data_IF_361429307465
#
_entry.id   IF_361429307465
#
_cell.length_a   1.000
_cell.length_b   1.000
_cell.length_c   1.000
_cell.angle_alpha   90.00
_cell.angle_beta   90.00
_cell.angle_gamma   90.00
#
_symmetry.space_group_name_H-M   'P 1'
#
loop_
_entity.id
_entity.type
_entity.pdbx_description
1 polymer ?
#
# COMPACT_ATOMS: atom_id res chain seq x y z
N UNK A 1 -31.12 63.92 -62.60
CA UNK A 1 -31.78 63.45 -63.48
C UNK A 1 -32.52 62.30 -63.17
N UNK A 2 -33.87 62.01 -62.55
CA UNK A 2 -34.69 61.17 -62.67
C UNK A 2 -34.39 59.83 -62.83
N UNK A 3 -34.47 58.69 -61.54
CA UNK A 3 -35.95 57.99 -61.33
C UNK A 3 -36.40 57.54 -60.25
N UNK A 4 -37.32 57.23 -59.94
CA UNK A 4 -38.34 56.78 -58.55
C UNK A 4 -38.01 54.94 -58.39
N UNK A 5 -38.28 54.28 -57.63
CA UNK A 5 -38.87 53.30 -56.97
C UNK A 5 -39.82 52.83 -57.65
N UNK A 6 -39.60 51.15 -58.03
CA UNK A 6 -40.38 50.65 -57.95
C UNK A 6 -40.37 49.20 -57.63
N UNK A 7 -40.98 48.81 -56.39
CA UNK A 7 -41.25 47.19 -55.25
C UNK A 7 -41.28 46.26 -56.66
N UNK A 8 -40.88 44.86 -56.64
CA UNK A 8 -41.63 43.68 -56.71
C UNK A 8 -41.07 42.85 -55.53
N UNK A 9 -42.54 42.33 -55.25
CA UNK A 9 -42.31 41.24 -54.04
C UNK A 9 -41.75 39.87 -54.41
N UNK A 10 -40.77 38.90 -53.72
CA UNK A 10 -40.78 37.51 -53.57
C UNK A 10 -41.05 36.94 -52.34
N UNK A 11 -41.63 35.90 -52.48
CA UNK A 11 -42.06 35.49 -51.14
C UNK A 11 -41.05 35.01 -50.14
N UNK A 12 -40.95 35.08 -49.29
CA UNK A 12 -40.51 34.01 -47.86
C UNK A 12 -41.09 32.80 -48.10
N UNK A 13 -39.86 31.76 -48.40
CA UNK A 13 -39.91 30.39 -48.43
C UNK A 13 -39.80 30.18 -46.54
N UNK A 14 -41.09 30.21 -46.07
CA UNK A 14 -40.54 29.47 -43.94
C UNK A 14 -40.45 28.18 -44.45
N UNK A 15 -38.94 27.76 -44.27
CA UNK A 15 -38.76 26.23 -43.78
C UNK A 15 -39.10 25.54 -42.20
N UNK A 16 -40.14 24.96 -41.88
CA UNK A 16 -40.35 24.61 -41.08
C UNK A 16 -39.59 23.64 -40.72
N UNK A 17 -38.53 23.18 -39.64
CA UNK A 17 -38.05 22.09 -39.27
C UNK A 17 -38.65 21.95 -37.92
N UNK A 18 -39.19 20.66 -38.49
CA UNK A 18 -40.14 20.15 -37.71
C UNK A 18 -39.13 19.26 -36.75
N UNK A 19 -39.25 19.87 -35.11
CA UNK A 19 -38.16 19.14 -34.10
C UNK A 19 -39.83 18.49 -33.45
N UNK A 20 -38.57 16.78 -33.63
CA UNK A 20 -39.74 16.11 -33.14
C UNK A 20 -39.16 15.65 -31.49
N UNK A 21 -39.78 16.01 -30.59
CA UNK A 21 -39.53 15.57 -29.01
C UNK A 21 -40.09 14.63 -29.15
N UNK A 22 -38.35 13.68 -29.12
CA UNK A 22 -39.19 12.01 -28.83
C UNK A 22 -38.76 12.02 -26.76
N UNK A 23 -40.23 12.08 -26.30
CA UNK A 23 -39.74 11.99 -24.74
C UNK A 23 -39.56 10.09 -24.62
N UNK A 24 -38.37 10.03 -24.49
CA UNK A 24 -37.86 8.77 -23.54
C UNK A 24 -38.15 8.82 -22.32
N UNK A 25 -39.17 7.83 -22.27
CA UNK A 25 -39.50 7.15 -20.93
C UNK A 25 -38.39 6.24 -20.22
N UNK A 26 -38.19 6.81 -19.59
CA UNK A 26 -36.61 6.07 -18.37
C UNK A 26 -37.03 4.62 -17.95
N UNK A 27 -36.66 3.54 -18.52
CA UNK A 27 -36.89 2.13 -18.03
C UNK A 27 -36.47 2.38 -16.38
N UNK A 28 -36.61 2.49 -15.14
CA UNK A 28 -36.08 2.25 -14.37
C UNK A 28 -35.48 0.73 -14.21
N UNK A 29 -34.33 0.32 -13.85
CA UNK A 29 -33.57 -0.75 -13.99
C UNK A 29 -34.01 -1.10 -12.47
N UNK A 30 -34.06 -2.05 -12.61
CA UNK A 30 -34.91 -3.44 -11.46
C UNK A 30 -33.27 -3.12 -10.25
N UNK A 31 -33.52 -3.06 -8.89
CA UNK A 31 -32.69 -2.88 -8.28
C UNK A 31 -31.90 -4.35 -7.62
N UNK A 32 -30.43 -4.05 -8.04
CA UNK A 32 -30.00 -5.31 -7.61
C UNK A 32 -30.00 -5.50 -6.29
N UNK A 33 -30.50 -6.71 -5.86
CA UNK A 33 -30.43 -7.38 -4.71
C UNK A 33 -29.13 -7.90 -4.09
N UNK A 34 -29.27 -7.43 -3.02
CA UNK A 34 -27.29 -7.66 -2.08
C UNK A 34 -27.17 -9.26 -2.32
N UNK A 35 -26.38 -9.37 -2.97
CA UNK A 35 -25.66 -10.93 -3.11
C UNK A 35 -24.85 -10.77 -1.64
N UNK A 36 -25.30 -12.03 -0.68
CA UNK A 36 -24.46 -12.15 0.46
C UNK A 36 -23.07 -12.35 0.05
N UNK A 37 -22.29 -11.54 0.65
CA UNK A 37 -20.75 -11.55 0.87
C UNK A 37 -20.61 -12.89 1.65
N UNK A 38 -19.77 -13.65 1.14
CA UNK A 38 -19.40 -14.61 1.87
C UNK A 38 -18.49 -13.98 3.35
N UNK A 39 -18.98 -15.38 4.00
CA UNK A 39 -18.60 -14.87 5.77
C UNK A 39 -17.29 -15.05 5.81
N UNK A 40 -16.31 -14.02 5.63
CA UNK A 40 -15.27 -13.71 6.20
C UNK A 40 -14.91 -14.64 7.41
N UNK A 41 -13.78 -15.42 7.23
CA UNK A 41 -13.68 -15.91 8.82
C UNK A 41 -12.91 -15.09 9.78
N UNK A 42 -13.38 -14.94 10.73
CA UNK A 42 -13.07 -14.21 12.38
C UNK A 42 -11.66 -14.12 12.13
N UNK A 43 -10.74 -12.89 11.87
CA UNK A 43 -9.64 -13.08 12.16
C UNK A 43 -9.39 -13.60 13.37
N UNK A 44 -8.53 -14.75 13.95
CA UNK A 44 -8.05 -15.16 15.47
C UNK A 44 -8.00 -13.68 16.24
N UNK A 45 -8.82 -13.91 17.41
CA UNK A 45 -8.53 -13.09 18.78
C UNK A 45 -7.17 -14.11 19.14
N UNK A 46 -6.57 -12.84 19.32
CA UNK A 46 -5.64 -12.48 20.11
C UNK A 46 -5.64 -12.92 21.40
N UNK A 47 -5.05 -14.02 21.98
CA UNK A 47 -4.81 -14.19 23.71
C UNK A 47 -4.66 -12.94 24.07
N UNK A 48 -5.28 -12.19 25.07
CA UNK A 48 -5.01 -10.63 25.86
C UNK A 48 -3.43 -10.52 26.72
N UNK A 49 -2.69 -11.66 26.47
CA UNK A 49 -1.54 -11.81 26.79
C UNK A 49 -0.05 -11.26 25.34
N UNK A 50 -0.40 -11.50 24.83
CA UNK A 50 0.59 -11.29 23.28
C UNK A 50 1.47 -9.90 23.35
N UNK A 51 0.02 -9.38 23.92
CA UNK A 51 0.43 -7.11 24.05
C UNK A 51 0.75 -6.96 25.62
N UNK A 52 0.40 -7.81 26.68
CA UNK A 52 0.37 -7.66 27.73
C UNK A 52 1.39 -6.35 28.43
N UNK A 53 2.98 -6.62 27.97
CA UNK A 53 3.89 -5.62 28.54
C UNK A 53 3.88 -4.44 27.98
N UNK A 54 3.27 -4.21 26.43
CA UNK A 54 2.76 -3.19 25.78
C UNK A 54 1.87 -2.09 26.79
N UNK A 55 0.77 -2.93 27.29
CA UNK A 55 -0.90 -1.94 27.68
C UNK A 55 -0.38 -1.23 28.38
N UNK A 56 -1.07 0.19 27.68
CA UNK A 56 -1.11 1.52 28.87
C UNK A 56 -0.05 2.03 28.95
N UNK A 57 1.23 1.73 28.34
CA UNK A 57 2.39 2.58 27.77
C UNK A 57 2.22 3.41 26.46
N UNK A 58 3.06 4.03 26.38
CA UNK A 58 3.46 5.37 25.54
C UNK A 58 4.77 5.63 25.35
N UNK A 59 5.27 6.79 24.18
CA UNK A 59 6.33 6.89 23.94
C UNK A 59 7.12 6.01 23.89
N UNK A 60 8.77 6.34 24.32
CA UNK A 60 9.57 5.35 24.32
C UNK A 60 9.09 4.15 25.02
N UNK A 61 8.32 4.01 25.86
CA UNK A 61 8.44 2.68 26.89
C UNK A 61 7.52 2.19 26.32
N UNK A 62 6.36 2.35 25.36
CA UNK A 62 5.96 1.94 24.47
C UNK A 62 6.79 1.18 23.55
N UNK A 63 7.38 2.10 22.68
CA UNK A 63 8.44 1.26 21.74
C UNK A 63 9.29 0.21 22.16
N UNK A 64 9.85 0.67 23.59
CA UNK A 64 10.86 -0.26 23.61
C UNK A 64 10.04 -1.85 24.26
N UNK A 65 8.91 -1.92 24.86
CA UNK A 65 7.81 -2.44 25.50
C UNK A 65 7.88 -3.75 23.61
N UNK A 66 7.29 -3.11 22.93
CA UNK A 66 7.01 -3.67 21.57
C UNK A 66 8.33 -4.07 20.83
N UNK A 67 9.09 -3.22 20.89
CA UNK A 67 10.91 -4.10 20.01
C UNK A 67 10.60 -5.31 20.96
N UNK A 68 10.76 -5.34 22.41
CA UNK A 68 10.91 -6.24 22.93
C UNK A 68 10.01 -7.46 22.72
N UNK A 69 8.60 -7.74 22.27
CA UNK A 69 7.91 -8.52 22.25
C UNK A 69 8.05 -9.26 20.92
N UNK A 70 8.49 -7.81 19.54
CA UNK A 70 8.56 -8.12 17.86
C UNK A 70 9.72 -9.08 18.06
N UNK A 71 10.75 -8.64 19.15
CA UNK A 71 12.29 -9.37 18.88
C UNK A 71 12.29 -10.60 18.49
N UNK A 72 11.10 -11.52 19.59
CA UNK A 72 11.66 -12.45 19.06
C UNK A 72 10.27 -13.15 17.39
N UNK A 73 11.46 -13.67 17.20
CA UNK A 73 10.67 -13.82 15.59
C UNK A 73 11.71 -15.46 15.16
N UNK A 74 10.96 -16.54 14.26
CA UNK A 74 11.41 -16.63 13.17
C UNK A 74 12.38 -16.37 12.02
N UNK A 75 13.21 -16.32 11.56
CA UNK A 75 13.69 -16.16 10.70
C UNK A 75 14.16 -16.91 9.26
N UNK A 76 13.54 -15.78 8.02
CA UNK A 76 13.63 -17.11 7.11
C UNK A 76 15.06 -16.75 5.99
N UNK A 77 15.03 -17.59 5.35
CA UNK A 77 16.29 -17.47 3.75
C UNK A 77 15.80 -16.35 2.88
N UNK A 78 15.94 -15.99 2.09
CA UNK A 78 16.05 -15.68 0.99
C UNK A 78 15.25 -16.01 0.18
N UNK A 79 15.58 -17.10 -0.06
CA UNK A 79 14.70 -17.95 -0.90
C UNK A 79 13.58 -18.07 -0.50
N UNK A 80 13.52 -18.68 0.81
CA UNK A 80 11.87 -18.78 1.56
C UNK A 80 11.07 -17.75 1.27
N UNK A 81 11.57 -16.61 1.16
CA UNK A 81 10.78 -15.49 0.95
C UNK A 81 9.71 -15.30 0.01
N UNK A 82 10.35 -16.07 -0.93
CA UNK A 82 9.05 -16.34 -2.28
C UNK A 82 7.98 -17.31 -1.30
N UNK A 83 7.77 -18.22 -1.53
CA UNK A 83 6.89 -18.96 -0.75
C UNK A 83 6.23 -18.01 0.28
N UNK A 84 6.75 -17.71 0.94
CA UNK A 84 6.26 -16.96 2.00
C UNK A 84 5.27 -15.98 1.60
N UNK A 85 5.53 -14.93 0.33
CA UNK A 85 5.02 -13.60 0.04
C UNK A 85 3.40 -14.70 -0.89
N UNK A 86 4.06 -15.61 -1.65
CA UNK A 86 3.14 -16.33 -1.94
C UNK A 86 1.86 -16.71 -1.27
N UNK A 87 2.28 -17.31 -0.13
CA UNK A 87 1.05 -17.29 0.97
C UNK A 87 0.53 -15.54 1.66
N UNK A 88 1.11 -14.58 1.89
CA UNK A 88 1.03 -13.67 2.49
C UNK A 88 -0.12 -12.71 2.12
N UNK A 89 0.28 -13.08 0.13
CA UNK A 89 -0.08 -11.47 -0.29
C UNK A 89 -0.92 -12.77 -1.47
N UNK A 90 -1.63 -13.91 -0.80
CA UNK A 90 -2.36 -14.12 -1.89
C UNK A 90 -4.06 -14.03 -2.25
N UNK A 91 -4.11 -13.19 -3.63
CA UNK A 91 -5.25 -12.97 -4.24
C UNK A 91 -6.19 -13.74 -3.48
N UNK A 92 -7.16 -12.90 -2.93
CA UNK A 92 -8.48 -13.65 -2.36
C UNK A 92 -9.86 -14.10 -3.54
N UNK A 93 -9.60 -13.57 -5.13
CA UNK A 93 -10.31 -14.11 -5.75
C UNK A 93 -9.96 -14.72 -6.45
N UNK A 94 -8.56 -15.10 -6.86
CA UNK A 94 -7.76 -16.10 -7.62
C UNK A 94 -6.60 -16.42 -6.41
N UNK A 95 -7.03 -17.60 -6.02
CA UNK A 95 -5.58 -18.03 -5.06
C UNK A 95 -4.52 -18.48 -6.10
N UNK A 96 -4.60 -18.96 -7.41
CA UNK A 96 -3.42 -18.89 -7.87
C UNK A 96 -2.55 -17.59 -8.29
N UNK A 97 -2.92 -16.75 -7.87
CA UNK A 97 -2.41 -15.25 -7.81
C UNK A 97 -1.39 -14.74 -6.84
N UNK A 98 -1.14 -13.38 -6.83
CA UNK A 98 -0.68 -12.51 -5.43
C UNK A 98 -1.19 -11.38 -5.95
N UNK A 99 -1.62 -10.49 -4.64
CA UNK A 99 -1.87 -8.63 -4.97
C UNK A 99 -0.49 -8.01 -5.07
N UNK A 100 -0.10 -7.14 -6.02
CA UNK A 100 0.88 -6.60 -5.88
C UNK A 100 0.54 -5.46 -5.74
N UNK A 101 1.82 -4.44 -4.58
CA UNK A 101 1.32 -3.81 -3.32
C UNK A 101 1.30 -2.48 -3.74
N UNK A 102 1.81 -1.88 -4.99
CA UNK A 102 1.70 -0.39 -4.88
C UNK A 102 0.60 -0.59 -6.58
N UNK A 103 0.96 -1.25 -7.30
CA UNK A 103 -0.30 -1.65 -8.33
C UNK A 103 -2.05 -1.75 -7.82
N UNK A 104 -1.82 -2.51 -6.96
CA UNK A 104 -3.03 -3.32 -7.07
C UNK A 104 -3.51 -4.18 -8.04
N UNK A 105 -2.23 -5.26 -8.47
CA UNK A 105 -2.61 -6.03 -9.60
C UNK A 105 -2.66 -7.62 -8.96
N UNK A 106 -3.54 -8.32 -9.92
CA UNK A 106 -3.56 -9.69 -9.20
C UNK A 106 -2.79 -9.73 -10.47
N UNK A 107 -1.59 -10.75 -9.90
CA UNK A 107 -0.42 -11.61 -11.21
C UNK A 107 0.01 -12.85 -10.84
N UNK A 108 -0.06 -13.73 -11.53
CA UNK A 108 0.33 -15.36 -11.16
C UNK A 108 1.25 -15.88 -10.18
N UNK A 109 1.22 -16.28 -9.17
CA UNK A 109 2.39 -16.84 -8.42
C UNK A 109 3.90 -17.39 -9.13
N UNK A 110 3.26 -17.66 -10.27
CA UNK A 110 4.55 -18.42 -10.94
C UNK A 110 5.48 -16.72 -11.81
N UNK A 111 5.16 -15.76 -12.34
CA UNK A 111 5.48 -14.84 -13.02
C UNK A 111 6.42 -14.19 -11.98
N UNK A 112 7.30 -14.77 -10.88
CA UNK A 112 8.13 -14.07 -10.13
C UNK A 112 9.48 -14.32 -10.74
N UNK A 113 9.87 -13.28 -10.45
CA UNK A 113 11.23 -13.35 -11.03
C UNK A 113 12.10 -11.34 -11.14
N UNK A 114 12.78 -11.40 -12.34
CA UNK A 114 13.26 -10.17 -12.53
C UNK A 114 12.99 -9.78 -14.03
N UNK A 115 12.20 -10.22 -14.49
CA UNK A 115 12.07 -9.73 -16.42
C UNK A 115 11.05 -9.05 -16.16
N UNK A 116 10.64 -8.04 -17.49
CA UNK A 116 9.35 -7.19 -17.42
C UNK A 116 8.58 -8.00 -17.66
N UNK A 117 7.14 -7.93 -16.77
CA UNK A 117 5.86 -8.47 -16.86
C UNK A 117 6.39 -9.50 -15.18
N UNK A 118 7.17 -9.94 -14.80
CA UNK A 118 7.27 -10.54 -13.60
C UNK A 118 7.25 -9.71 -12.18
N UNK A 119 6.56 -10.17 -11.26
CA UNK A 119 7.04 -9.34 -9.86
C UNK A 119 7.65 -9.78 -9.33
N UNK A 120 8.76 -9.05 -8.24
CA UNK A 120 9.87 -9.94 -7.52
C UNK A 120 9.48 -8.93 -6.24
N UNK A 121 10.28 -9.02 -4.95
CA UNK A 121 10.38 -8.87 -3.86
C UNK A 121 10.68 -7.11 -3.78
N UNK A 122 9.56 -6.53 -3.25
CA UNK A 122 9.94 -4.93 -2.95
C UNK A 122 10.77 -4.89 -1.58
N UNK A 123 11.21 -4.67 -1.19
CA UNK A 123 12.16 -4.24 -0.13
C UNK A 123 10.91 -2.59 0.74
N UNK A 124 9.87 -2.42 1.40
CA UNK A 124 9.59 -1.31 1.59
C UNK A 124 10.32 -0.50 2.27
N UNK A 125 11.35 -1.12 3.27
CA UNK A 125 12.11 -0.71 4.08
C UNK A 125 13.57 -0.52 2.82
N UNK A 126 13.74 0.06 2.04
CA UNK A 126 15.05 0.11 1.33
C UNK A 126 16.10 -0.32 1.75
N UNK A 127 17.08 -1.33 0.99
CA UNK A 127 17.60 -2.07 2.04
C UNK A 127 19.31 -0.80 1.55
N UNK A 128 19.41 -0.28 0.98
CA UNK A 128 20.47 0.49 0.70
C UNK A 128 20.30 1.80 2.54
N UNK A 129 19.28 1.40 3.18
CA UNK A 129 19.16 3.09 4.30
C UNK A 129 19.32 1.98 5.38
N UNK A 130 20.37 1.67 5.76
CA UNK A 130 20.88 0.50 6.84
C UNK A 130 22.06 -0.62 6.43
N UNK A 131 22.48 -0.76 4.95
CA UNK A 131 23.00 -1.79 4.42
C UNK A 131 22.96 -3.85 4.93
N UNK A 132 21.98 -3.55 5.08
CA UNK A 132 21.38 -4.68 5.57
C UNK A 132 21.55 -5.93 4.43
N UNK A 133 21.08 -5.86 3.55
CA UNK A 133 21.60 -6.76 1.95
C UNK A 133 20.35 -7.41 2.28
N UNK A 134 20.30 -9.00 1.67
CA UNK A 134 19.51 -10.32 2.12
C UNK A 134 19.97 -11.36 3.09
N UNK A 135 20.77 -10.96 3.51
CA UNK A 135 20.51 -11.81 5.09
C UNK A 135 19.91 -11.99 5.90
N UNK A 136 19.60 -13.10 6.57
CA UNK A 136 18.60 -13.47 7.46
C UNK A 136 18.76 -12.32 8.33
N UNK A 137 17.27 -11.68 9.43
CA UNK A 137 17.19 -10.11 9.44
C UNK A 137 16.45 -9.52 8.72
N UNK A 138 16.39 -7.88 8.76
CA UNK A 138 15.96 -6.74 8.11
C UNK A 138 15.70 -7.72 6.37
N UNK A 139 16.74 -7.70 6.36
CA UNK A 139 16.52 -7.84 4.85
C UNK A 139 15.68 -9.35 4.07
N UNK A 140 15.56 -10.02 4.91
CA UNK A 140 13.97 -10.94 4.87
C UNK A 140 12.98 -10.80 5.69
N UNK A 141 12.49 -9.96 6.66
CA UNK A 141 11.78 -9.83 7.22
C UNK A 141 10.15 -9.20 6.30
N UNK A 142 9.37 -10.94 6.15
CA UNK A 142 8.37 -10.49 5.63
C UNK A 142 7.25 -9.40 6.10
N UNK A 143 7.58 -9.00 7.39
CA UNK A 143 6.39 -7.83 7.21
C UNK A 143 6.43 -6.96 6.29
N UNK A 144 7.65 -6.25 6.20
CA UNK A 144 8.03 -5.45 5.20
C UNK A 144 8.40 -5.82 3.70
N UNK A 145 8.39 -7.27 3.46
CA UNK A 145 8.77 -7.65 1.75
C UNK A 145 6.89 -7.54 1.42
N UNK A 146 7.10 -7.04 0.07
CA UNK A 146 6.10 -7.33 -0.33
C UNK A 146 6.06 -7.63 -2.08
N UNK A 147 5.36 -8.21 -2.67
CA UNK A 147 5.18 -9.13 -4.61
C UNK A 147 5.08 -7.88 -5.08
N UNK A 148 5.97 -7.72 -5.73
CA UNK A 148 5.92 -5.93 -6.85
C UNK A 148 6.01 -5.82 -7.91
N UNK A 149 5.56 -5.57 -9.22
CA UNK A 149 5.71 -4.98 -10.57
C UNK A 149 7.13 -4.77 -10.53
N UNK A 150 8.10 -5.42 -11.27
CA UNK A 150 9.81 -5.14 -11.43
C UNK A 150 9.72 -4.08 -11.78
N UNK A 151 8.84 -3.09 -12.76
CA UNK A 151 9.27 -2.25 -13.16
C UNK A 151 8.85 -0.63 -12.27
N UNK A 152 7.57 -1.07 -11.33
CA UNK A 152 7.18 0.07 -10.33
C UNK A 152 7.79 -0.12 -9.13
N UNK A 153 8.92 -1.62 -8.94
CA UNK A 153 9.67 -1.38 -7.71
C UNK A 153 11.13 -0.91 -8.33
N UNK A 154 11.67 -1.25 -9.53
CA UNK A 154 12.75 -0.16 -10.08
C UNK A 154 12.34 1.55 -10.41
N UNK A 155 11.54 2.22 -10.21
CA UNK A 155 11.10 3.48 -9.40
C UNK A 155 10.95 3.91 -8.92
N UNK A 156 10.37 3.05 -7.95
CA UNK A 156 10.48 3.35 -5.94
C UNK A 156 12.09 3.26 -6.12
N UNK A 157 12.85 2.04 -6.05
CA UNK A 157 13.95 2.46 -6.34
C UNK A 157 14.57 2.42 -4.59
N UNK A 158 15.25 3.71 -4.50
CA UNK A 158 15.61 3.72 -2.71
C UNK A 158 14.96 4.82 -2.33
N UNK A 159 13.90 5.30 -2.68
CA UNK A 159 13.26 6.39 -2.23
C UNK A 159 12.77 6.63 -1.12
N UNK A 160 13.27 7.68 -0.50
CA UNK A 160 11.95 7.71 0.45
C UNK A 160 10.96 8.15 0.52
N UNK A 161 9.39 7.72 1.61
CA UNK A 161 8.37 7.70 1.21
C UNK A 161 7.50 9.45 1.75
N UNK A 162 7.20 10.18 0.66
CA UNK A 162 6.74 11.27 0.99
C UNK A 162 5.53 11.61 -0.21
N UNK A 163 4.97 12.62 -0.61
CA UNK A 163 3.87 12.73 -1.66
C UNK A 163 4.22 13.04 -2.81
N UNK A 164 5.89 12.24 -3.16
CA UNK A 164 5.89 12.20 -4.38
C UNK A 164 5.83 13.53 -5.28
N UNK A 165 5.57 13.16 -6.62
CA UNK A 165 5.61 13.95 -7.89
C UNK A 165 4.42 14.16 -8.82
N UNK A 166 5.17 13.53 -10.16
CA UNK A 166 4.61 12.71 -11.17
C UNK A 166 4.12 11.88 -10.88
N UNK A 167 3.09 11.08 -11.75
CA UNK A 167 1.99 10.04 -11.83
C UNK A 167 2.89 8.97 -12.00
N UNK A 168 3.20 7.57 -11.49
CA UNK A 168 4.21 6.43 -12.16
C UNK A 168 3.43 6.10 -13.20
N UNK A 169 4.00 5.69 -14.31
CA UNK A 169 3.49 4.92 -15.61
C UNK A 169 3.50 3.66 -14.93
N UNK A 170 1.74 2.73 -15.72
CA UNK A 170 1.82 1.92 -15.22
C UNK A 170 0.85 0.93 -13.94
N UNK A 171 1.55 2.13 -13.00
CA UNK A 171 1.12 2.20 -11.91
C UNK A 171 0.04 3.64 -11.39
N UNK A 172 -1.37 3.79 -11.30
CA UNK A 172 -2.44 5.07 -11.51
C UNK A 172 -2.05 4.81 -9.78
N UNK A 173 -2.51 6.45 -9.26
CA UNK A 173 -2.24 6.50 -8.00
C UNK A 173 -1.54 6.84 -7.74
N UNK A 174 0.21 5.99 -7.89
CA UNK A 174 1.48 6.02 -7.19
C UNK A 174 2.29 7.72 -7.85
N UNK A 175 3.17 8.45 -7.62
CA UNK A 175 3.52 9.36 -7.69
C UNK A 175 4.73 9.38 -7.04
N UNK A 176 6.32 9.54 -7.84
CA UNK A 176 6.98 9.94 -7.80
C UNK A 176 8.25 11.56 -8.01
N UNK A 177 9.30 11.38 -7.30
CA UNK A 177 9.82 12.71 -8.17
C UNK A 177 11.44 11.83 -7.74
N UNK A 178 12.25 12.97 -7.78
CA UNK A 178 13.96 12.55 -7.75
C UNK A 178 14.23 12.02 -6.40
N UNK A 179 13.43 11.85 -5.35
CA UNK A 179 13.96 11.43 -4.00
C UNK A 179 12.42 11.06 -2.84
N UNK A 180 11.73 11.15 -3.49
CA UNK A 180 10.58 10.12 -3.02
C UNK A 180 9.72 9.65 -3.84
N UNK A 181 8.82 8.75 -2.95
CA UNK A 181 7.42 8.05 -3.57
C UNK A 181 6.28 7.99 -2.94
N UNK A 182 5.36 8.00 -3.50
CA UNK A 182 4.00 8.24 -2.82
C UNK A 182 3.06 6.99 -3.52
N UNK A 183 2.73 6.16 -2.78
CA UNK A 183 1.95 5.07 -3.24
C UNK A 183 0.53 5.30 -3.20
N UNK A 184 -0.14 4.39 -3.95
CA UNK A 184 -1.68 4.79 -3.82
C UNK A 184 -2.67 4.65 -2.50
N UNK A 185 -3.54 5.46 -2.80
CA UNK A 185 -4.46 5.75 -1.54
C UNK A 185 -4.55 4.45 -0.76
N UNK A 186 -5.22 2.95 -0.82
CA UNK A 186 -5.15 1.95 -0.75
C UNK A 186 -4.49 1.12 -0.04
N UNK A 187 -2.57 1.82 0.10
CA UNK A 187 -1.62 1.11 1.06
C UNK A 187 -1.12 1.66 1.34
N UNK A 188 -1.43 3.11 1.28
CA UNK A 188 -0.79 4.22 2.42
C UNK A 188 -0.60 3.77 3.78
N UNK A 189 -1.54 3.34 4.37
CA UNK A 189 -1.44 3.00 5.67
C UNK A 189 -0.68 1.88 5.69
N UNK A 190 -0.51 0.81 4.94
CA UNK A 190 0.26 -0.33 4.77
C UNK A 190 1.77 0.10 4.83
N UNK A 191 1.77 0.77 3.96
CA UNK A 191 3.20 1.32 3.68
C UNK A 191 3.92 1.88 5.05
N UNK A 192 2.97 2.58 5.64
CA UNK A 192 3.47 3.50 6.79
C UNK A 192 3.68 2.52 7.71
N UNK A 193 2.69 1.52 8.23
CA UNK A 193 2.99 0.63 9.32
C UNK A 193 4.00 -0.37 9.15
N UNK A 194 3.88 -0.73 7.72
CA UNK A 194 5.40 -1.22 7.45
C UNK A 194 7.10 -0.58 7.74
N UNK A 195 6.76 0.65 7.55
CA UNK A 195 8.47 0.74 8.13
C UNK A 195 8.40 1.53 9.57
N UNK A 196 7.13 1.63 9.84
CA UNK A 196 6.96 1.91 11.36
C UNK A 196 7.47 0.51 12.28
N UNK A 197 7.11 -0.67 11.85
CA UNK A 197 6.91 -1.72 12.38
C UNK A 197 8.79 -1.83 12.22
N UNK A 198 9.33 -1.69 10.93
CA UNK A 198 10.85 -2.04 10.97
C UNK A 198 11.85 -0.73 11.78
N UNK A 199 11.13 0.47 12.12
CA UNK A 199 11.71 1.01 13.23
C UNK A 199 11.67 0.75 14.58
N UNK A 200 10.96 -0.22 15.17
CA UNK A 200 10.36 -0.76 16.41
C UNK A 200 10.96 -2.16 16.31
N UNK A 201 11.07 -2.85 15.13
CA UNK A 201 11.90 -3.78 15.58
C UNK A 201 13.04 -4.15 15.53
N UNK A 202 14.17 -3.11 14.67
CA UNK A 202 14.99 -3.06 14.57
C UNK A 202 15.93 -2.06 14.96
N UNK A 203 16.17 -1.61 16.30
CA UNK A 203 16.54 -0.55 16.97
C UNK A 203 18.26 -0.46 17.53
N UNK A 204 18.96 -1.51 16.33
CA UNK A 204 20.47 -1.70 16.55
C UNK A 204 21.23 -2.57 18.06
N UNK A 205 20.26 -2.84 18.67
CA UNK A 205 20.74 -4.18 19.38
C UNK A 205 21.18 -5.25 19.23
N UNK A 206 20.81 -5.66 17.54
CA UNK A 206 20.95 -7.32 17.22
C UNK A 206 21.92 -7.23 15.80
N UNK A 207 22.97 -6.44 15.95
CA UNK A 207 24.34 -6.36 14.72
C UNK A 207 23.60 -5.79 13.61
N UNK A 208 21.95 -5.02 13.42
CA UNK A 208 21.78 -4.79 12.32
C UNK A 208 21.84 -2.88 12.85
N UNK A 209 21.77 -2.03 11.85
CA UNK A 209 21.45 -0.66 11.78
C UNK A 209 20.22 -0.10 13.05
N UNK A 210 20.26 0.96 13.51
CA UNK A 210 18.92 1.54 14.17
C UNK A 210 18.13 2.11 13.44
N UNK A 211 17.53 1.55 13.07
CA UNK A 211 16.31 1.87 11.60
C UNK A 211 15.13 2.69 12.32
N UNK A 212 15.63 3.86 11.52
CA UNK A 212 14.17 5.43 11.98
C UNK A 212 14.18 5.84 11.21
N UNK A 213 12.27 6.06 10.74
CA UNK A 213 12.28 6.79 9.59
C UNK A 213 12.20 9.08 10.79
N UNK A 214 12.57 9.44 9.57
CA UNK A 214 12.70 10.47 10.09
C UNK A 214 11.70 11.89 9.50
N UNK A 215 12.00 13.09 9.86
CA UNK A 215 11.12 14.01 9.08
C UNK A 215 12.04 14.60 7.58
N UNK A 216 12.50 13.93 6.51
CA UNK A 216 13.02 14.12 5.58
C UNK A 216 13.40 13.01 4.56
N UNK A 217 13.75 14.11 3.57
CA UNK A 217 13.74 12.55 2.09
C UNK A 217 15.33 13.17 2.00
N UNK A 218 15.87 11.97 0.93
CA UNK A 218 17.05 12.20 0.46
C UNK A 218 18.27 11.41 1.69
N UNK A 219 17.91 10.67 2.37
CA UNK A 219 18.23 10.15 3.36
C UNK A 219 19.67 9.62 3.07
N UNK A 220 19.92 9.32 1.55
CA UNK A 220 21.01 8.45 1.30
C UNK A 220 21.26 6.71 1.31
N UNK A 221 22.39 7.01 2.29
CA UNK A 221 22.81 5.80 3.05
C UNK A 221 22.44 5.76 4.37
N UNK A 222 21.82 6.50 4.85
CA UNK A 222 21.09 6.83 6.03
C UNK A 222 20.41 5.36 6.93
N UNK A 223 20.18 5.54 7.72
CA UNK A 223 19.61 3.96 7.99
C UNK A 223 18.18 4.62 8.37
N UNK A 224 17.75 5.45 7.83
CA UNK A 224 16.66 6.91 8.15
C UNK A 224 15.86 6.56 6.50
N UNK A 225 14.41 6.55 6.62
CA UNK A 225 13.52 6.61 5.33
C UNK A 225 12.14 7.39 5.87
N UNK A 226 11.87 7.93 4.97
CA UNK A 226 10.54 8.85 4.57
C UNK A 226 10.13 9.64 5.84
N UNK A 227 9.34 10.65 5.50
CA UNK A 227 8.63 11.60 6.20
C UNK A 227 7.90 11.06 7.44
N UNK A 228 8.38 10.81 8.53
CA UNK A 228 7.46 10.42 9.88
C UNK A 228 5.93 11.41 9.67
N UNK A 229 6.19 12.66 9.97
CA UNK A 229 4.71 12.97 10.05
C UNK A 229 3.40 12.73 8.77
N UNK A 230 4.49 12.64 7.23
CA UNK A 230 3.40 11.89 6.32
C UNK A 230 3.17 10.53 6.58
N UNK A 231 4.12 9.50 7.12
CA UNK A 231 3.66 7.63 7.41
C UNK A 231 2.65 7.72 8.09
N UNK A 232 2.65 8.85 9.57
CA UNK A 232 1.36 9.07 10.69
C UNK A 232 0.26 9.70 9.97
N UNK A 233 0.35 10.66 9.01
CA UNK A 233 -0.96 11.40 8.16
C UNK A 233 -1.49 9.75 7.40
N UNK A 234 -0.88 9.29 6.95
CA UNK A 234 -1.07 7.84 6.18
C UNK A 234 -1.37 6.76 6.62
N UNK A 235 -0.99 6.75 8.26
CA UNK A 235 -1.40 5.52 8.72
C UNK A 235 -3.04 5.99 9.58
N UNK A 236 -3.35 6.77 9.81
CA UNK A 236 -4.61 7.43 10.23
C UNK A 236 -5.37 7.75 8.87
N UNK A 237 -5.24 7.91 7.67
CA UNK A 237 -6.30 7.79 6.79
C UNK A 237 -6.27 6.93 5.93
N UNK A 238 -6.06 6.01 5.99
CA UNK A 238 -6.07 4.43 5.39
C UNK A 238 -5.26 3.28 6.94
N UNK A 239 -6.64 2.66 7.55
CA UNK A 239 -6.57 2.22 8.34
C UNK A 239 -6.17 0.63 8.41
N UNK A 240 -5.82 -0.50 8.69
CA UNK A 240 -5.76 -1.57 8.53
C UNK A 240 -7.06 -2.08 8.11
N UNK A 241 -7.20 -3.01 6.54
CA UNK A 241 -8.16 -3.52 6.16
C UNK A 241 -7.75 -4.95 6.36
N UNK A 242 -9.26 -5.56 6.08
CA UNK A 242 -8.98 -7.48 6.11
C UNK A 242 -7.78 -8.40 5.68
N UNK A 243 -7.36 -7.51 4.16
CA UNK A 243 -6.32 -7.88 3.52
C UNK A 243 -4.54 -8.01 4.18
N UNK A 244 -4.53 -6.85 5.03
CA UNK A 244 -3.37 -6.59 5.67
C UNK A 244 -3.57 -7.17 7.35
N UNK A 245 -4.59 -7.17 7.93
CA UNK A 245 -4.79 -8.69 9.03
C UNK A 245 -4.90 -9.85 8.61
N UNK A 246 -5.17 -10.40 7.68
CA UNK A 246 -5.05 -11.33 7.03
C UNK A 246 -3.49 -11.70 6.51
N UNK A 247 -3.00 -10.99 5.83
CA UNK A 247 -1.98 -10.92 5.87
C UNK A 247 -0.62 -10.59 7.29
N UNK A 248 -0.91 -10.19 8.43
CA UNK A 248 -0.23 -10.48 9.63
C UNK A 248 -0.65 -11.83 9.94
N UNK A 249 -1.64 -12.08 10.04
CA UNK A 249 -1.78 -13.57 10.46
C UNK A 249 -1.34 -14.60 10.21
N UNK A 250 -0.86 -14.52 8.84
CA UNK A 250 -0.43 -15.73 8.25
C UNK A 250 0.91 -15.87 8.63
N UNK A 251 1.44 -14.61 8.75
CA UNK A 251 2.89 -14.32 8.90
C UNK A 251 3.09 -14.80 10.41
N UNK A 252 1.89 -14.70 11.14
CA UNK A 252 2.37 -15.20 12.65
C UNK A 252 2.07 -16.21 13.04
N UNK A 253 0.98 -17.34 12.01
CA UNK A 253 0.82 -18.27 12.50
C UNK A 253 1.74 -19.44 11.56
N UNK A 254 2.17 -19.12 9.93
CA UNK A 254 2.97 -19.98 9.46
C UNK A 254 4.56 -19.85 9.05
N UNK A 255 4.70 -18.16 9.66
CA UNK A 255 6.32 -17.85 9.02
C UNK A 255 7.38 -17.44 10.19
N UNK A 256 6.94 -16.46 10.10
CA UNK A 256 7.58 -15.78 11.68
C UNK A 256 7.45 -15.61 12.72
N UNK A 257 6.31 -15.92 13.35
CA UNK A 257 5.91 -16.06 14.69
C UNK A 257 6.01 -15.16 15.59
N UNK A 258 5.89 -13.47 14.61
CA UNK A 258 5.86 -12.24 15.41
C UNK A 258 4.51 -11.83 14.70
N UNK A 259 4.63 -10.67 15.72
CA UNK A 259 3.24 -9.40 14.68
C UNK A 259 3.77 -8.22 14.51
N UNK A 260 2.89 -7.56 13.75
CA UNK A 260 3.11 -5.88 12.51
C UNK A 260 2.10 -5.72 14.10
N UNK A 261 2.36 -4.77 15.55
CA UNK A 261 1.51 -4.07 15.91
C UNK A 261 0.76 -2.94 16.03
N UNK A 262 1.49 -2.19 14.42
CA UNK A 262 0.48 -1.48 13.94
C UNK A 262 -0.52 -1.85 13.22
N UNK A 263 -0.73 -2.82 12.77
CA UNK A 263 -1.63 -3.35 12.50
C UNK A 263 -2.79 -3.90 13.44
N UNK A 264 -2.17 -4.63 14.36
CA UNK A 264 -3.42 -4.73 15.71
C UNK A 264 -4.00 -3.47 16.26
N UNK A 265 -3.03 -2.78 16.37
CA UNK A 265 -3.59 -1.11 17.59
C UNK A 265 -2.70 -0.10 16.88
N UNK A 266 -3.49 -0.11 15.43
CA UNK A 266 -2.82 1.40 14.71
C UNK A 266 -3.12 2.76 15.81
N UNK A 267 -3.93 2.79 16.76
CA UNK A 267 -3.86 3.63 17.78
C UNK A 267 -2.33 4.27 18.20
N UNK A 268 -1.50 2.62 18.18
CA UNK A 268 -0.04 2.79 18.86
C UNK A 268 0.67 3.68 18.32
N UNK A 269 0.49 3.92 16.51
CA UNK A 269 1.68 5.05 15.81
C UNK A 269 1.24 6.87 16.45
N UNK A 270 0.38 7.22 16.88
CA UNK A 270 0.04 8.22 17.52
C UNK A 270 0.43 7.78 19.13
N UNK A 271 0.59 7.08 19.57
CA UNK A 271 0.73 6.77 21.34
C UNK A 271 2.47 6.39 21.48
N UNK A 272 3.33 6.30 19.73
CA UNK A 272 4.70 6.63 20.19
C UNK A 272 5.38 7.76 19.89
N UNK A 273 4.87 7.97 18.83
CA UNK A 273 5.62 9.47 17.88
C UNK A 273 4.08 10.63 17.86
#
# INVERSE_FOLDING_TARGET
MSSRRRFYARPLLATVASIAVLTGVAATAPAATPTSAGQASPAATLDDTYYQDALGKTGTALKSSLHSIISEQTTLSYSQVWDALKATDEDPANSSNVILLYTGRSQAKSENGGDTGDWNREHVWAKSHGDFGTATGPGTDIHHLRPEDVQVNSVRGNKDFDNGGSAVSGAPGNFSDGDSFEPRDAVKGDVARMILYMAVRYEGDDAFADLEPNDSVSNGSAPNIGRLSVLKQWSQEDPPDSFEQNRNEVIFDRFQHNRNPFIDHPEWVEAIW
#
